data_IF_234304520788
#
_entry.id   IF_234304520788
#
_cell.length_a   1.000
_cell.length_b   1.000
_cell.length_c   1.000
_cell.angle_alpha   90.00
_cell.angle_beta   90.00
_cell.angle_gamma   90.00
#
_symmetry.space_group_name_H-M   'P 1'
#
loop_
_entity.id
_entity.type
_entity.pdbx_description
1 polymer ?
#
# COMPACT_ATOMS: atom_id res chain seq x y z
N UNK A 1 40.27 -17.01 -1.94
CA UNK A 1 39.56 -15.72 -1.78
C UNK A 1 37.71 -15.75 -1.18
N UNK A 2 37.70 -15.39 -0.72
CA UNK A 2 36.80 -14.78 0.35
C UNK A 2 35.29 -14.74 -0.07
N UNK A 3 33.91 -15.60 -0.49
CA UNK A 3 33.04 -15.11 -1.24
C UNK A 3 32.64 -14.10 -0.10
N UNK A 4 32.02 -13.57 0.33
CA UNK A 4 31.50 -12.73 1.36
C UNK A 4 30.39 -13.14 0.53
N UNK A 5 29.41 -13.30 1.04
CA UNK A 5 27.87 -13.44 0.47
C UNK A 5 27.71 -12.07 1.42
N UNK A 6 26.96 -10.97 0.59
CA UNK A 6 26.41 -9.39 0.61
C UNK A 6 25.17 -10.01 1.17
N UNK A 7 24.84 -9.97 2.39
CA UNK A 7 23.81 -9.99 2.84
C UNK A 7 22.32 -9.23 2.62
N UNK A 8 21.64 -9.02 1.43
CA UNK A 8 20.99 -8.17 0.94
C UNK A 8 20.06 -7.90 2.06
N UNK A 9 20.16 -6.71 2.18
CA UNK A 9 19.12 -6.18 3.39
C UNK A 9 17.88 -5.62 2.95
N UNK A 10 17.19 -6.50 2.46
CA UNK A 10 15.96 -6.65 1.53
C UNK A 10 14.95 -7.03 2.84
N UNK A 11 15.48 -7.36 4.03
CA UNK A 11 14.62 -7.93 5.30
C UNK A 11 13.88 -6.73 5.52
N UNK A 12 14.30 -5.23 5.97
CA UNK A 12 14.22 -4.34 6.70
C UNK A 12 13.44 -3.48 6.00
N UNK A 13 13.48 -3.72 4.02
CA UNK A 13 12.59 -2.66 3.40
C UNK A 13 10.99 -3.36 3.01
N UNK A 14 10.69 -4.70 3.47
CA UNK A 14 9.78 -5.10 3.39
C UNK A 14 9.05 -4.86 4.55
N UNK A 15 9.49 -4.87 5.91
CA UNK A 15 8.90 -4.93 6.99
C UNK A 15 8.08 -3.30 7.50
N UNK A 16 8.71 -2.61 6.57
CA UNK A 16 8.61 -0.75 6.46
C UNK A 16 6.94 -0.93 5.47
N UNK A 17 6.38 -1.80 4.26
CA UNK A 17 5.90 -1.66 3.43
C UNK A 17 4.30 -1.88 4.43
N UNK A 18 4.49 -2.70 5.79
CA UNK A 18 2.97 -2.63 6.55
C UNK A 18 3.02 -2.23 7.96
N UNK A 19 4.20 -1.39 7.95
CA UNK A 19 4.04 -0.54 9.84
C UNK A 19 4.78 0.65 9.44
N UNK A 20 5.72 0.96 8.15
CA UNK A 20 5.54 2.28 7.64
C UNK A 20 4.35 3.02 7.51
N UNK A 21 4.76 4.83 7.18
CA UNK A 21 3.97 5.44 7.31
C UNK A 21 3.57 5.18 5.33
N UNK A 22 2.43 5.03 5.65
CA UNK A 22 1.57 5.05 3.86
C UNK A 22 1.21 6.13 3.95
N UNK A 23 1.77 6.98 3.06
CA UNK A 23 1.48 8.10 2.05
C UNK A 23 0.48 8.29 1.48
N UNK A 24 -0.03 7.19 0.78
CA UNK A 24 -0.91 7.27 -0.52
C UNK A 24 -1.93 7.89 0.22
N UNK A 25 -2.19 8.89 0.72
CA UNK A 25 -3.47 10.25 0.94
C UNK A 25 -3.16 11.74 0.92
N UNK A 26 -4.29 12.24 0.68
CA UNK A 26 -4.21 13.45 0.26
C UNK A 26 -3.53 14.13 1.40
N UNK A 27 -2.80 14.99 1.01
CA UNK A 27 -2.05 16.24 2.41
C UNK A 27 -0.82 15.32 3.26
N UNK A 28 -0.32 14.11 2.75
CA UNK A 28 0.82 13.42 3.03
C UNK A 28 2.32 13.44 2.54
N UNK A 29 2.07 14.53 0.92
CA UNK A 29 2.90 14.73 -0.39
C UNK A 29 4.55 15.46 0.75
N UNK A 30 5.38 14.87 -0.03
CA UNK A 30 6.66 15.41 0.42
C UNK A 30 7.35 15.38 2.22
N UNK A 31 6.43 14.41 2.96
CA UNK A 31 6.80 14.14 4.36
C UNK A 31 8.42 13.31 4.52
N UNK A 32 9.18 13.38 5.33
CA UNK A 32 10.33 12.98 5.73
C UNK A 32 9.74 11.14 6.11
N UNK A 33 9.83 10.54 5.10
CA UNK A 33 9.37 8.93 5.83
C UNK A 33 10.69 8.27 6.28
N UNK A 34 12.08 8.62 6.10
CA UNK A 34 12.85 7.46 7.05
C UNK A 34 12.64 7.81 7.97
N UNK A 35 12.65 9.31 8.53
CA UNK A 35 12.41 10.27 10.01
C UNK A 35 11.25 9.53 10.86
N UNK A 36 10.04 9.16 9.57
CA UNK A 36 8.67 8.85 10.25
C UNK A 36 9.02 7.59 10.73
N UNK A 37 9.13 6.83 9.65
CA UNK A 37 9.44 5.05 10.29
C UNK A 37 10.34 4.85 11.01
N UNK A 38 11.38 5.86 11.26
CA UNK A 38 12.17 5.17 12.41
C UNK A 38 11.52 5.18 13.98
N UNK A 39 10.43 6.56 13.62
CA UNK A 39 9.82 6.69 15.38
C UNK A 39 8.91 5.54 15.40
N UNK A 40 8.43 5.56 14.13
CA UNK A 40 7.61 4.15 14.40
C UNK A 40 8.09 2.84 14.76
N UNK A 41 8.57 2.47 14.48
CA UNK A 41 9.94 1.45 14.62
C UNK A 41 10.42 1.23 15.62
N UNK A 42 10.75 2.28 16.36
CA UNK A 42 11.14 2.80 17.43
C UNK A 42 10.20 2.41 18.71
N UNK A 43 8.97 2.81 18.33
CA UNK A 43 7.89 2.46 19.60
C UNK A 43 7.12 1.40 19.23
N UNK A 44 7.00 0.22 17.84
CA UNK A 44 6.11 -0.72 18.19
C UNK A 44 7.48 -2.18 18.37
N UNK A 45 8.84 -2.10 17.78
CA UNK A 45 9.29 -3.06 18.19
C UNK A 45 9.48 -3.93 18.95
N UNK A 46 9.27 -5.22 19.34
CA UNK A 46 9.13 -6.18 19.97
C UNK A 46 7.22 -6.04 21.04
N UNK A 47 6.66 -5.98 20.53
CA UNK A 47 5.44 -5.82 20.65
C UNK A 47 5.09 -7.18 19.77
N UNK A 48 3.88 -7.92 20.44
CA UNK A 48 3.02 -8.91 19.60
C UNK A 48 2.40 -8.48 18.34
N UNK A 49 1.94 -7.39 18.51
CA UNK A 49 1.53 -6.86 16.68
C UNK A 49 2.74 -6.82 16.08
N UNK A 50 4.19 -6.34 16.21
CA UNK A 50 5.49 -6.46 15.41
C UNK A 50 5.68 -7.86 15.12
N UNK A 51 5.77 -8.88 15.82
CA UNK A 51 5.46 -10.24 15.35
C UNK A 51 4.56 -10.97 14.51
N UNK A 52 3.23 -10.38 15.02
CA UNK A 52 2.28 -10.58 13.69
C UNK A 52 2.42 -10.35 12.79
N UNK A 53 3.22 -8.97 12.20
CA UNK A 53 3.01 -8.37 11.15
C UNK A 53 4.30 -8.64 10.51
N UNK A 54 5.31 -9.45 10.93
CA UNK A 54 6.47 -10.04 10.38
C UNK A 54 5.88 -11.11 10.04
N UNK A 55 4.97 -12.05 10.73
CA UNK A 55 4.83 -13.35 10.16
C UNK A 55 3.44 -13.23 8.89
N UNK A 56 2.66 -11.94 8.73
CA UNK A 56 2.29 -11.87 7.45
C UNK A 56 2.74 -11.12 6.59
N UNK A 57 4.01 -10.57 6.38
CA UNK A 57 4.82 -10.20 5.75
C UNK A 57 5.37 -11.86 4.58
N UNK A 58 6.39 -12.65 5.57
CA UNK A 58 6.41 -13.72 5.37
C UNK A 58 5.73 -14.31 4.58
N UNK A 59 4.15 -14.33 4.63
CA UNK A 59 3.35 -14.94 3.81
C UNK A 59 3.00 -14.24 2.42
N UNK A 60 3.06 -13.11 2.35
CA UNK A 60 2.97 -11.80 1.33
C UNK A 60 4.18 -12.28 0.43
N UNK A 61 5.39 -12.27 1.05
CA UNK A 61 6.51 -12.47 0.29
C UNK A 61 6.48 -13.97 0.01
N UNK A 62 6.30 -15.04 0.58
CA UNK A 62 6.04 -16.31 -0.43
C UNK A 62 4.96 -16.42 -1.33
N UNK A 63 4.03 -15.60 -1.19
CA UNK A 63 2.83 -15.72 -2.39
C UNK A 63 3.62 -14.87 -3.64
N UNK A 64 3.95 -13.63 -3.32
CA UNK A 64 5.11 -13.17 -4.51
C UNK A 64 5.80 -14.05 -4.95
N UNK A 65 6.60 -14.67 -4.19
CA UNK A 65 7.82 -16.11 -4.54
C UNK A 65 7.08 -16.99 -5.32
N UNK A 66 5.73 -17.51 -5.07
CA UNK A 66 5.10 -18.43 -6.06
C UNK A 66 4.41 -17.58 -7.34
N UNK A 67 3.65 -16.65 -6.92
CA UNK A 67 3.55 -15.84 -8.00
C UNK A 67 4.70 -15.64 -9.35
N UNK A 68 5.75 -15.20 -8.90
CA UNK A 68 7.42 -15.10 -9.49
C UNK A 68 7.65 -16.48 -10.22
N UNK A 69 7.47 -17.63 -9.66
CA UNK A 69 8.36 -18.59 -10.07
C UNK A 69 7.05 -19.57 -10.99
N UNK A 70 5.68 -19.25 -11.22
CA UNK A 70 4.76 -19.48 -12.08
C UNK A 70 5.18 -18.64 -13.01
N UNK A 71 5.42 -17.52 -13.16
CA UNK A 71 5.68 -16.17 -14.10
C UNK A 71 6.64 -16.83 -15.11
N UNK A 72 7.96 -17.71 -14.27
CA UNK A 72 9.00 -17.96 -14.87
C UNK A 72 8.75 -19.27 -16.00
N UNK A 73 7.96 -19.66 -15.95
CA UNK A 73 6.98 -21.17 -16.54
C UNK A 73 6.43 -20.56 -17.47
N UNK A 74 5.88 -19.77 -17.80
CA UNK A 74 4.51 -19.37 -18.89
C UNK A 74 5.87 -19.15 -20.52
N UNK A 75 5.50 -19.60 -21.22
CA UNK A 75 6.20 -19.25 -22.77
C UNK A 75 5.74 -18.46 -23.09
N UNK A 76 6.74 -17.81 -24.15
CA UNK A 76 6.00 -17.15 -25.21
C UNK A 76 4.90 -17.34 -25.82
N UNK A 77 4.77 -18.64 -26.16
CA UNK A 77 3.59 -18.58 -26.85
C UNK A 77 2.05 -19.05 -26.33
N UNK A 78 2.24 -19.47 -25.14
CA UNK A 78 1.14 -19.00 -23.74
C UNK A 78 0.80 -17.62 -23.93
N UNK A 79 1.98 -16.80 -23.45
CA UNK A 79 1.79 -15.37 -23.44
C UNK A 79 1.33 -14.59 -24.78
N UNK A 80 1.52 -15.17 -25.89
CA UNK A 80 0.85 -14.48 -27.15
C UNK A 80 -0.53 -15.27 -27.61
N UNK A 81 -1.01 -16.22 -26.98
CA UNK A 81 -2.35 -16.45 -27.13
C UNK A 81 -3.23 -16.03 -26.16
N UNK A 82 -2.21 -15.84 -24.85
CA UNK A 82 -3.18 -14.65 -23.87
C UNK A 82 -3.44 -13.77 -23.93
N UNK A 83 -2.53 -12.85 -25.36
CA UNK A 83 -2.45 -11.49 -25.93
C UNK A 83 -3.48 -11.37 -26.28
N UNK A 84 -4.22 -12.17 -27.45
CA UNK A 84 -4.92 -12.59 -28.39
C UNK A 84 -6.26 -12.60 -27.82
N UNK A 85 -6.22 -13.18 -26.46
CA UNK A 85 -7.55 -13.56 -25.78
C UNK A 85 -7.91 -12.40 -25.05
N UNK A 86 -7.07 -11.31 -24.12
CA UNK A 86 -7.33 -10.29 -23.32
C UNK A 86 -7.76 -9.19 -24.40
N UNK A 87 -6.55 -9.06 -25.93
CA UNK A 87 -7.15 -8.21 -26.45
C UNK A 87 -8.26 -8.24 -26.99
N UNK A 88 -9.08 -9.43 -27.67
CA UNK A 88 -10.41 -9.53 -28.06
C UNK A 88 -11.11 -9.23 -27.08
N UNK A 89 -11.21 -9.36 -25.51
CA UNK A 89 -12.51 -9.23 -24.42
C UNK A 89 -12.09 -7.36 -24.14
N UNK A 90 -10.79 -7.11 -24.36
CA UNK A 90 -10.53 -5.28 -24.45
C UNK A 90 -11.00 -4.89 -25.26
N UNK A 91 -11.25 -4.94 -26.87
CA UNK A 91 -11.82 -4.61 -27.77
C UNK A 91 -13.33 -4.53 -27.15
N UNK A 92 -14.02 -5.57 -26.89
CA UNK A 92 -15.52 -5.71 -26.46
C UNK A 92 -15.67 -4.45 -25.43
N UNK A 93 -14.88 -4.66 -24.61
CA UNK A 93 -15.17 -3.71 -23.30
C UNK A 93 -15.33 -2.20 -24.01
N UNK A 94 -14.32 -1.94 -24.92
CA UNK A 94 -13.88 -0.61 -25.09
C UNK A 94 -15.47 -0.32 -26.19
N UNK A 95 -15.78 -1.42 -27.17
CA UNK A 95 -16.95 -1.31 -27.77
C UNK A 95 -18.14 -0.75 -27.17
N UNK A 96 -18.69 -1.52 -25.80
CA UNK A 96 -19.07 -1.24 -24.73
C UNK A 96 -18.75 0.21 -23.83
N UNK A 97 -17.93 0.86 -24.26
CA UNK A 97 -17.57 1.94 -23.59
C UNK A 97 -19.14 2.72 -23.72
N UNK A 98 -19.61 3.26 -22.25
CA UNK A 98 -20.58 4.26 -22.54
C UNK A 98 -19.90 5.72 -21.24
N UNK A 99 -19.78 6.64 -22.33
CA UNK A 99 -19.69 7.91 -22.04
C UNK A 99 -20.90 8.86 -21.79
N UNK A 100 -22.14 8.91 -22.02
CA UNK A 100 -23.40 9.48 -21.86
C UNK A 100 -23.79 9.80 -20.49
N UNK A 101 -23.08 9.12 -19.51
CA UNK A 101 -23.58 9.31 -17.92
C UNK A 101 -22.62 10.74 -16.96
N UNK A 102 -22.84 11.54 -16.41
CA UNK A 102 -21.82 12.46 -15.27
C UNK A 102 -21.90 11.85 -14.05
N UNK A 103 -20.95 10.65 -13.98
CA UNK A 103 -20.90 10.07 -12.49
C UNK A 103 -20.69 11.31 -11.91
N UNK A 104 -21.08 11.73 -10.33
CA UNK A 104 -20.34 12.56 -9.50
C UNK A 104 -19.73 11.86 -8.16
N UNK A 105 -18.58 11.69 -7.46
CA UNK A 105 -18.14 11.10 -5.99
C UNK A 105 -17.97 12.24 -5.72
N UNK A 106 -18.51 12.29 -4.20
CA UNK A 106 -18.25 13.45 -3.39
C UNK A 106 -17.57 12.84 -2.10
N UNK A 107 -16.78 13.04 -2.11
CA UNK A 107 -16.03 12.55 -0.54
C UNK A 107 -15.54 13.94 0.36
N UNK A 108 -16.14 14.01 2.06
CA UNK A 108 -15.60 14.84 2.52
C UNK A 108 -14.68 14.88 3.12
N UNK A 109 -13.85 15.99 3.03
CA UNK A 109 -12.72 16.27 3.67
C UNK A 109 -12.82 16.37 5.16
N UNK A 110 -11.77 15.37 5.23
CA UNK A 110 -11.32 15.03 6.93
C UNK A 110 -12.31 14.57 7.87
N UNK A 111 -13.73 13.89 7.24
CA UNK A 111 -14.68 14.29 8.08
C UNK A 111 -15.19 14.16 9.52
N UNK A 112 -14.80 13.28 10.21
CA UNK A 112 -14.82 13.18 11.42
C UNK A 112 -14.07 14.27 12.16
N UNK A 113 -12.81 15.26 12.09
CA UNK A 113 -12.01 15.88 12.76
C UNK A 113 -12.79 17.03 12.03
N UNK A 114 -13.18 17.56 10.67
CA UNK A 114 -14.22 18.55 10.33
C UNK A 114 -15.31 18.96 11.46
N UNK A 115 -16.27 17.78 11.56
CA UNK A 115 -16.72 17.95 12.65
C UNK A 115 -16.27 18.16 13.57
N UNK A 116 -15.55 17.73 14.56
CA UNK A 116 -14.78 17.90 15.82
C UNK A 116 -14.41 19.46 15.83
N UNK A 117 -13.50 19.91 14.87
CA UNK A 117 -13.54 21.14 14.52
C UNK A 117 -14.44 22.60 14.17
N UNK A 118 -15.31 21.95 13.77
CA UNK A 118 -17.06 22.69 13.85
C UNK A 118 -17.56 22.89 15.28
N UNK A 119 -17.26 21.77 16.24
CA UNK A 119 -18.27 21.89 17.70
C UNK A 119 -17.42 22.25 18.32
N UNK A 120 -16.10 22.39 18.14
CA UNK A 120 -15.11 23.08 19.10
C UNK A 120 -14.01 24.00 18.20
N UNK A 121 -14.22 24.60 18.09
CA UNK A 121 -14.13 25.95 17.26
C UNK A 121 -11.85 25.63 17.79
N UNK A 122 -11.83 25.67 18.85
CA UNK A 122 -10.38 25.79 19.56
C UNK A 122 -9.31 25.17 18.66
N UNK A 123 -9.54 24.27 17.85
CA UNK A 123 -9.11 22.58 17.72
C UNK A 123 -8.90 23.29 16.03
N UNK A 124 -9.12 24.20 15.57
CA UNK A 124 -9.18 24.17 14.29
C UNK A 124 -7.60 24.92 13.39
N UNK A 125 -6.46 25.00 14.37
CA UNK A 125 -5.28 25.73 13.93
C UNK A 125 -4.48 24.60 15.03
N UNK A 126 -4.94 23.18 15.37
CA UNK A 126 -4.61 22.50 15.95
C UNK A 126 -3.97 21.11 14.96
N UNK A 127 -3.25 20.18 15.03
CA UNK A 127 -3.45 18.59 14.93
C UNK A 127 -4.02 18.06 15.65
N UNK A 128 -4.94 17.29 15.11
CA UNK A 128 -5.88 16.83 15.95
C UNK A 128 -6.42 15.25 14.75
N UNK A 129 -6.65 13.98 15.81
CA UNK A 129 -7.07 13.02 15.46
C UNK A 129 -8.12 12.51 16.07
N UNK A 130 -9.22 11.57 15.94
CA UNK A 130 -10.34 11.04 16.04
C UNK A 130 -10.05 9.50 16.02
N UNK A 131 -10.22 9.46 17.46
CA UNK A 131 -10.14 7.68 17.77
C UNK A 131 -9.95 8.02 18.98
N UNK A 132 -8.86 6.43 19.50
CA UNK A 132 -7.84 6.13 21.18
C UNK A 132 -6.82 5.69 21.25
N UNK A 133 -6.69 5.60 22.44
CA UNK A 133 -4.90 5.00 22.46
C UNK A 133 -5.08 3.42 22.79
N UNK A 134 -5.79 2.86 22.48
CA UNK A 134 -6.17 1.28 22.96
C UNK A 134 -5.52 0.34 22.15
#
# INVERSE_FOLDING_TARGET
>A
MYSTKEKNDNDKDDLLLRMGLNDNKAGMEGLDKEKINKIIMEATKGSKYYGNELKKEKQVNQRIKNMMQQKAQITSQQLRKAQLQVDRFAMELEQGRDLNNTIVHVDMDAFYAAVEMRDNPELKDKPIAVGSMS
#
